data_IF_992701654859
#
_entry.id   IF_992701654859
#
_cell.length_a   1.000
_cell.length_b   1.000
_cell.length_c   1.000
_cell.angle_alpha   90.00
_cell.angle_beta   90.00
_cell.angle_gamma   90.00
#
_symmetry.space_group_name_H-M   'P 1'
#
loop_
_entity.id
_entity.type
_entity.pdbx_description
1 polymer ?
#
# COMPACT_ATOMS: atom_id res chain seq x y z
N UNK A 1 3.65 19.35 -4.70
CA UNK A 1 2.70 18.82 -5.08
C UNK A 1 2.11 17.59 -4.85
N UNK A 2 1.90 17.55 -2.86
CA UNK A 2 0.88 16.54 -2.68
C UNK A 2 -0.63 17.38 -1.89
N UNK A 3 -1.32 17.23 -3.33
CA UNK A 3 -2.85 17.48 -3.49
C UNK A 3 -3.61 16.67 -3.05
N UNK A 4 -3.91 16.14 -2.24
CA UNK A 4 -4.74 15.84 -1.10
C UNK A 4 -4.77 13.92 -1.91
N UNK A 5 -3.70 13.32 -1.33
CA UNK A 5 -4.27 11.91 -1.35
C UNK A 5 -5.44 11.36 -0.78
N UNK A 6 -6.72 11.50 -1.23
CA UNK A 6 -7.61 10.58 -0.94
C UNK A 6 -7.72 9.70 0.12
N UNK A 7 -8.64 9.73 1.06
CA UNK A 7 -8.16 8.58 1.94
C UNK A 7 -8.71 7.18 1.39
N UNK A 8 -9.63 7.24 0.65
CA UNK A 8 -10.04 5.95 -0.53
C UNK A 8 -9.00 5.84 -1.39
N UNK A 9 -7.73 6.24 -1.69
CA UNK A 9 -7.18 6.09 -2.77
C UNK A 9 -5.62 5.20 -1.75
N UNK A 10 -6.16 5.37 -0.39
CA UNK A 10 -5.20 4.65 0.42
C UNK A 10 -5.80 2.78 0.62
N UNK A 11 -7.41 2.88 0.85
CA UNK A 11 -8.23 1.59 0.76
C UNK A 11 -7.83 1.04 -0.52
N UNK A 12 -7.70 1.82 -1.57
CA UNK A 12 -7.31 0.81 -2.87
C UNK A 12 -6.33 0.68 -2.77
N UNK A 13 -5.44 0.85 -2.17
CA UNK A 13 -3.50 0.46 -2.38
C UNK A 13 -3.25 -0.94 -1.63
N UNK A 14 -4.53 -0.86 -0.88
CA UNK A 14 -4.53 -1.95 -0.18
C UNK A 14 -4.95 -2.93 -0.41
N UNK A 15 -5.93 -3.05 -1.16
CA UNK A 15 -6.96 -3.84 -1.51
C UNK A 15 -5.74 -4.18 -3.20
N UNK A 16 -4.81 -3.57 -3.34
CA UNK A 16 -4.20 -3.56 -4.74
C UNK A 16 -2.89 -4.70 -4.00
N UNK A 17 -2.48 -4.24 -2.97
CA UNK A 17 -1.99 -5.16 -2.41
C UNK A 17 -2.28 -6.41 -2.08
N UNK A 18 -3.75 -6.74 -1.58
CA UNK A 18 -4.16 -8.22 -1.75
C UNK A 18 -4.40 -8.88 -2.85
N UNK A 19 -5.07 -8.50 -3.99
CA UNK A 19 -4.40 -8.90 -5.28
C UNK A 19 -2.99 -9.60 -5.98
N UNK A 20 -2.00 -8.98 -5.40
CA UNK A 20 -0.62 -8.98 -5.91
C UNK A 20 -0.53 -9.99 -4.77
N UNK A 21 -0.88 -10.39 -3.86
CA UNK A 21 -0.47 -11.54 -2.60
C UNK A 21 -1.47 -12.76 -3.04
N UNK A 22 -2.81 -12.33 -3.93
CA UNK A 22 -3.50 -13.95 -4.43
C UNK A 22 -2.37 -13.84 -5.82
N UNK A 23 -1.91 -13.40 -6.53
CA UNK A 23 -1.34 -13.41 -7.41
C UNK A 23 0.23 -14.41 -6.96
N UNK A 24 0.99 -13.84 -6.18
CA UNK A 24 2.01 -14.55 -5.67
C UNK A 24 1.85 -16.07 -5.21
N UNK A 25 0.16 -15.89 -4.30
CA UNK A 25 0.29 -17.19 -3.84
C UNK A 25 0.12 -18.31 -5.17
N UNK A 26 -0.52 -17.54 -6.55
CA UNK A 26 -1.04 -18.60 -7.69
C UNK A 26 0.21 -19.10 -8.25
N UNK A 27 1.50 -17.77 -8.51
CA UNK A 27 2.67 -18.01 -8.70
C UNK A 27 3.76 -19.00 -7.82
N UNK A 28 3.40 -19.29 -6.73
CA UNK A 28 4.60 -19.94 -6.34
C UNK A 28 3.50 -21.67 -6.37
N UNK A 29 2.14 -21.68 -6.77
CA UNK A 29 1.52 -22.94 -6.38
C UNK A 29 1.73 -23.33 -7.96
N UNK A 30 1.98 -22.63 -8.89
CA UNK A 30 2.70 -23.02 -10.18
C UNK A 30 4.08 -23.19 -10.59
N UNK A 31 4.70 -22.95 -9.32
CA UNK A 31 6.39 -23.09 -9.42
C UNK A 31 7.10 -22.29 -10.60
N UNK A 32 6.42 -21.01 -10.33
CA UNK A 32 6.88 -19.85 -11.18
C UNK A 32 7.35 -18.71 -10.26
N UNK A 33 8.52 -19.34 -9.84
CA UNK A 33 9.47 -18.58 -8.41
C UNK A 33 9.58 -17.43 -9.34
N UNK A 34 9.68 -16.83 -9.99
CA UNK A 34 10.32 -14.90 -10.30
C UNK A 34 9.18 -14.30 -10.38
N UNK A 35 7.97 -14.56 -10.54
CA UNK A 35 6.83 -13.89 -10.76
C UNK A 35 6.14 -14.33 -9.23
N UNK A 36 6.55 -14.81 -8.80
CA UNK A 36 6.24 -15.11 -7.20
C UNK A 36 7.23 -13.74 -6.19
N UNK A 37 8.26 -14.03 -6.73
CA UNK A 37 8.94 -13.06 -5.65
C UNK A 37 8.46 -11.40 -6.49
N UNK A 38 8.15 -11.57 -7.88
CA UNK A 38 7.80 -10.16 -8.04
C UNK A 38 6.26 -9.63 -7.65
N UNK A 39 5.28 -10.50 -7.81
CA UNK A 39 3.98 -10.34 -6.64
C UNK A 39 4.13 -10.00 -5.53
N UNK A 40 4.88 -10.54 -4.81
CA UNK A 40 5.16 -10.44 -3.35
C UNK A 40 6.00 -8.83 -2.65
N UNK A 41 7.08 -8.83 -3.66
CA UNK A 41 7.97 -7.74 -3.07
C UNK A 41 7.11 -6.66 -3.49
N UNK A 42 6.27 -6.04 -4.47
CA UNK A 42 5.29 -5.45 -4.86
C UNK A 42 4.33 -5.47 -4.43
N UNK A 43 3.55 -6.28 -3.68
CA UNK A 43 2.14 -6.25 -2.53
C UNK A 43 3.09 -5.23 -1.28
N UNK A 44 4.03 -6.20 -0.94
CA UNK A 44 4.81 -5.59 0.75
C UNK A 44 5.09 -3.70 0.08
N UNK A 45 5.57 -3.64 -1.19
CA UNK A 45 6.09 -2.09 -1.12
C UNK A 45 4.64 -1.01 -1.34
N UNK A 46 3.69 -2.10 -1.73
CA UNK A 46 2.34 -0.94 -1.76
C UNK A 46 2.17 -0.79 -0.37
N UNK A 47 2.07 -1.66 0.70
CA UNK A 47 1.57 -1.48 1.77
C UNK A 47 2.93 -0.19 2.40
N UNK A 48 4.22 -0.77 2.37
CA UNK A 48 4.90 0.47 2.94
C UNK A 48 4.64 1.54 2.81
N UNK A 49 4.26 2.10 1.49
CA UNK A 49 4.04 3.51 0.65
C UNK A 49 2.49 3.80 1.18
N UNK A 50 1.39 2.96 1.39
CA UNK A 50 0.21 3.84 1.78
C UNK A 50 0.11 3.71 2.98
N UNK A 51 0.98 2.87 4.03
CA UNK A 51 1.48 3.13 5.42
C UNK A 51 1.93 4.26 5.96
N UNK A 52 2.84 4.53 4.90
CA UNK A 52 3.75 6.04 5.24
C UNK A 52 2.86 7.38 4.51
N UNK A 53 1.99 7.00 4.18
CA UNK A 53 1.37 8.25 3.38
C UNK A 53 0.44 8.65 4.53
N UNK A 54 -0.45 7.35 5.05
CA UNK A 54 -1.44 7.39 6.32
C UNK A 54 -0.72 7.78 7.50
N UNK A 55 0.28 7.82 8.03
CA UNK A 55 0.93 8.46 8.78
C UNK A 55 1.10 9.82 8.58
N UNK A 56 1.94 10.28 7.71
CA UNK A 56 1.87 11.44 7.51
C UNK A 56 0.63 11.88 7.04
N UNK A 57 -0.27 11.79 6.38
CA UNK A 57 -1.78 12.77 6.45
C UNK A 57 -1.64 12.77 7.75
N UNK A 58 -2.62 11.48 9.08
CA UNK A 58 -2.40 11.51 10.58
C UNK A 58 -1.72 12.27 11.52
N UNK A 59 -0.06 12.84 10.97
CA UNK A 59 0.83 13.23 11.98
C UNK A 59 0.44 15.28 10.96
N UNK A 60 0.38 15.53 9.87
CA UNK A 60 -0.59 16.82 9.58
C UNK A 60 -1.88 17.09 10.13
N UNK A 61 -3.05 16.32 10.49
CA UNK A 61 -4.22 16.26 10.76
C UNK A 61 -3.98 17.06 12.31
N UNK A 62 -2.94 16.16 13.10
CA UNK A 62 -2.85 16.37 14.36
C UNK A 62 -2.20 17.76 15.00
N UNK A 63 -1.48 18.27 13.95
CA UNK A 63 -0.26 19.16 13.96
C UNK A 63 -1.60 20.35 13.86
N UNK A 64 -2.70 20.41 12.88
CA UNK A 64 -3.74 21.71 12.72
C UNK A 64 -4.34 21.92 13.78
N UNK A 65 -5.02 20.72 14.33
CA UNK A 65 -5.84 20.83 15.43
C UNK A 65 -5.73 20.81 16.61
N UNK A 66 -3.83 21.23 16.76
CA UNK A 66 -3.16 22.10 18.05
C UNK A 66 -2.90 23.61 17.77
N UNK A 67 -3.29 23.83 16.66
CA UNK A 67 -3.04 25.52 16.14
C UNK A 67 -4.67 26.31 16.62
N UNK A 68 -5.67 25.58 16.42
CA UNK A 68 -6.95 26.04 16.89
C UNK A 68 -6.98 25.69 18.72
#
# INVERSE_FOLDING_TARGET
MFKHIQPFQIIIGYFISIVSFSQAYSSYSEGRTASFYLFLISGVLIIILYTAAWISISSRKKANNVAE
#
